data_IF_912233651573
#
_entry.id   IF_912233651573
#
_cell.length_a   1.000
_cell.length_b   1.000
_cell.length_c   1.000
_cell.angle_alpha   90.00
_cell.angle_beta   90.00
_cell.angle_gamma   90.00
#
_symmetry.space_group_name_H-M   'P 1'
#
loop_
_entity.id
_entity.type
_entity.pdbx_description
1 polymer ?
#
# COMPACT_ATOMS: atom_id res chain seq x y z
N UNK A 1 5.17 14.96 4.20
CA UNK A 1 5.03 14.56 2.69
C UNK A 1 4.01 14.05 2.10
N UNK A 2 4.09 14.37 0.95
CA UNK A 2 2.77 14.13 -0.31
C UNK A 2 1.70 13.16 -0.26
N UNK A 3 0.55 13.02 -0.10
CA UNK A 3 -0.33 12.16 -0.15
C UNK A 3 -0.84 11.31 -1.57
N UNK A 4 -0.37 10.19 -1.59
CA UNK A 4 -0.53 9.36 -2.52
C UNK A 4 -1.84 9.40 -3.66
N UNK A 5 -2.99 9.87 -2.50
CA UNK A 5 -4.43 10.14 -3.68
C UNK A 5 -3.95 11.35 -4.40
N UNK A 6 -3.52 12.13 -3.95
CA UNK A 6 -2.94 13.60 -4.64
C UNK A 6 -2.50 13.23 -5.83
N UNK A 7 -1.50 12.09 -6.14
CA UNK A 7 -0.57 11.72 -7.25
C UNK A 7 -1.78 10.75 -7.80
N UNK A 8 -2.15 10.16 -7.53
CA UNK A 8 -3.15 9.42 -7.98
C UNK A 8 -4.13 9.98 -9.38
N UNK A 9 -4.40 11.06 -8.46
CA UNK A 9 -5.61 12.15 -9.18
C UNK A 9 -5.00 12.88 -9.90
N UNK A 10 -3.91 13.24 -10.44
CA UNK A 10 -2.68 14.10 -11.37
C UNK A 10 -1.57 13.59 -11.18
N UNK A 11 -1.28 12.18 -11.75
CA UNK A 11 0.51 11.63 -12.00
C UNK A 11 0.94 12.67 -13.26
N UNK A 12 0.25 13.18 -13.99
CA UNK A 12 1.11 14.29 -15.19
C UNK A 12 1.19 15.64 -14.64
N UNK A 13 0.47 15.91 -13.55
CA UNK A 13 1.18 17.35 -13.37
C UNK A 13 2.21 17.08 -11.86
N UNK A 14 2.64 15.72 -11.16
CA UNK A 14 3.33 15.79 -10.52
C UNK A 14 4.98 14.83 -11.53
N UNK A 15 4.78 14.24 -12.77
CA UNK A 15 5.73 13.61 -13.95
C UNK A 15 6.20 15.27 -14.39
N UNK A 16 5.26 15.72 -14.54
CA UNK A 16 6.16 17.55 -14.86
C UNK A 16 6.57 18.15 -14.31
N UNK A 17 5.91 18.05 -12.58
CA UNK A 17 7.02 18.79 -11.95
C UNK A 17 8.29 18.21 -11.45
N UNK A 18 8.46 17.01 -11.37
CA UNK A 18 9.66 15.89 -11.43
C UNK A 18 10.61 16.67 -12.77
N UNK A 19 10.32 16.75 -13.56
CA UNK A 19 10.91 17.40 -15.31
C UNK A 19 11.46 18.29 -15.14
N UNK A 20 10.22 19.51 -14.31
CA UNK A 20 10.57 20.85 -14.32
C UNK A 20 11.97 21.11 -13.19
N UNK A 21 11.54 20.11 -12.00
CA UNK A 21 12.68 20.62 -10.76
C UNK A 21 14.18 19.60 -10.81
N UNK A 22 13.65 18.78 -12.39
CA UNK A 22 15.31 17.90 -12.50
C UNK A 22 15.53 16.23 -11.09
N UNK A 23 13.86 16.37 -10.66
CA UNK A 23 14.22 15.00 -9.59
C UNK A 23 14.09 14.21 -9.94
N UNK A 24 14.91 13.05 -9.52
CA UNK A 24 15.10 11.54 -10.23
C UNK A 24 14.45 10.67 -9.35
N UNK A 25 13.07 11.09 -9.63
CA UNK A 25 11.86 10.41 -8.80
C UNK A 25 10.89 9.60 -10.21
N UNK A 26 10.54 8.49 -10.42
CA UNK A 26 10.00 7.60 -11.40
C UNK A 26 8.44 7.57 -10.81
N UNK A 27 7.67 8.63 -11.26
CA UNK A 27 6.19 8.62 -10.65
C UNK A 27 5.31 7.51 -11.38
N UNK A 28 5.68 7.12 -12.67
CA UNK A 28 5.09 5.44 -12.77
C UNK A 28 5.16 4.32 -11.74
N UNK A 29 7.01 4.34 -11.43
CA UNK A 29 7.18 3.10 -10.55
C UNK A 29 6.41 3.36 -9.22
N UNK A 30 6.30 4.70 -8.68
CA UNK A 30 5.55 5.23 -7.38
C UNK A 30 4.09 4.49 -7.93
N UNK A 31 3.06 4.45 -8.78
CA UNK A 31 2.20 4.12 -9.15
C UNK A 31 1.87 2.98 -9.01
N UNK A 32 2.68 2.26 -9.71
CA UNK A 32 2.65 0.53 -9.86
C UNK A 32 3.09 -0.16 -8.42
N UNK A 33 4.32 0.69 -7.68
CA UNK A 33 4.12 -0.06 -6.20
C UNK A 33 2.98 0.12 -5.54
N UNK A 34 2.68 1.05 -5.57
CA UNK A 34 1.06 1.82 -4.66
C UNK A 34 -0.05 0.81 -5.12
N UNK A 35 -0.31 0.76 -6.42
CA UNK A 35 -1.27 -0.64 -6.82
C UNK A 35 -0.93 -1.56 -5.90
N UNK A 36 0.51 -2.55 -6.44
CA UNK A 36 0.86 -3.66 -5.77
C UNK A 36 0.54 -3.59 -4.24
N UNK A 37 0.68 -2.63 -3.97
CA UNK A 37 0.97 -2.46 -2.50
C UNK A 37 -0.49 -2.48 -1.75
N UNK A 38 -2.13 -1.68 -2.36
CA UNK A 38 -2.72 -1.81 -2.29
C UNK A 38 -3.13 -3.42 -2.32
N UNK A 39 -3.10 -3.76 -3.59
CA UNK A 39 -3.89 -5.59 -3.61
C UNK A 39 -3.28 -5.98 -2.68
N UNK A 40 -1.58 -6.40 -2.15
CA UNK A 40 -1.31 -7.37 -1.26
C UNK A 40 -2.58 -7.24 0.16
N UNK A 41 -2.30 -5.51 0.53
CA UNK A 41 -3.17 -5.21 1.33
C UNK A 41 -4.52 -5.65 1.65
N UNK A 42 -5.83 -5.97 0.74
CA UNK A 42 -6.89 -6.31 0.25
C UNK A 42 -6.67 -7.84 0.09
N UNK A 43 -5.57 -8.66 -0.08
CA UNK A 43 -5.36 -10.01 0.26
C UNK A 43 -5.33 -10.35 2.00
N UNK A 44 -4.36 -9.69 2.25
CA UNK A 44 -3.59 -9.98 3.60
C UNK A 44 -5.35 -9.49 4.51
N UNK A 45 -6.33 -8.92 4.27
CA UNK A 45 -7.28 -8.05 4.76
C UNK A 45 -8.42 -9.17 4.61
N UNK A 46 -8.78 -10.13 2.92
CA UNK A 46 -9.24 -11.29 3.00
C UNK A 46 -9.10 -12.47 3.68
N UNK A 47 -7.38 -13.08 3.85
CA UNK A 47 -6.69 -13.71 4.44
C UNK A 47 -7.25 -13.72 5.78
N UNK A 48 -7.09 -12.47 6.07
CA UNK A 48 -7.70 -12.10 7.80
C UNK A 48 -8.76 -12.77 8.46
N UNK A 49 -9.63 -12.11 7.22
CA UNK A 49 -11.50 -12.62 7.73
C UNK A 49 -11.54 -13.90 7.12
N UNK A 50 -11.21 -14.34 6.36
CA UNK A 50 -10.87 -16.12 6.31
C UNK A 50 -10.58 -17.00 7.40
N UNK A 51 -9.62 -16.34 7.83
CA UNK A 51 -8.98 -16.94 8.90
C UNK A 51 -9.74 -16.86 9.94
N UNK A 52 -10.53 -15.99 10.37
CA UNK A 52 -10.97 -15.40 11.76
C UNK A 52 -12.46 -16.75 10.79
N UNK A 53 -13.17 -16.57 9.88
CA UNK A 53 -14.39 -17.05 9.79
C UNK A 53 -14.33 -18.75 10.25
N UNK A 54 -12.83 -19.18 9.72
CA UNK A 54 -13.06 -20.71 9.97
C UNK A 54 -12.25 -20.97 11.19
N UNK A 55 -11.84 -20.44 12.22
CA UNK A 55 -11.41 -20.59 13.06
C UNK A 55 -12.21 -20.02 13.77
N UNK A 56 -13.72 -19.80 13.99
CA UNK A 56 -14.82 -19.64 14.81
C UNK A 56 -15.39 -20.70 14.58
N UNK A 57 -15.56 -21.22 13.42
CA UNK A 57 -16.28 -22.63 12.54
C UNK A 57 -15.62 -23.67 13.39
N UNK A 58 -14.79 -23.89 13.91
CA UNK A 58 -13.97 -25.09 14.33
C UNK A 58 -14.48 -25.76 15.22
N UNK A 59 -14.75 -25.42 16.25
CA UNK A 59 -15.45 -25.37 17.75
C UNK A 59 -17.09 -26.19 17.12
N UNK A 60 -17.67 -25.54 16.31
CA UNK A 60 -18.73 -26.17 15.72
C UNK A 60 -18.74 -27.24 15.08
N UNK A 61 -17.38 -28.27 14.16
CA UNK A 61 -17.25 -29.19 13.44
C UNK A 61 -17.39 -30.31 13.62
N UNK A 62 -17.55 -31.56 13.27
CA UNK A 62 -17.43 -32.98 13.59
C UNK A 62 -15.53 -32.85 13.41
N UNK A 63 -15.45 -33.83 14.60
CA UNK A 63 -14.20 -34.60 14.40
C UNK A 63 -13.46 -34.76 12.72
N UNK A 64 -14.24 -35.48 12.02
CA UNK A 64 -13.83 -35.38 10.83
C UNK A 64 -13.70 -34.29 9.85
N UNK A 65 -14.16 -33.48 10.21
CA UNK A 65 -14.14 -31.75 9.15
C UNK A 65 -12.95 -31.11 9.67
N UNK A 66 -12.55 -31.14 10.94
CA UNK A 66 -11.91 -30.37 11.41
C UNK A 66 -9.95 -31.08 11.54
N UNK A 67 -9.53 -31.75 10.62
CA UNK A 67 -8.13 -31.58 9.80
C UNK A 67 -8.40 -30.81 8.83
N UNK A 68 -9.63 -30.77 8.12
CA UNK A 68 -9.90 -30.15 6.81
C UNK A 68 -9.72 -28.54 7.13
N UNK A 69 -10.12 -28.43 7.88
CA UNK A 69 -9.97 -26.72 8.25
C UNK A 69 -8.83 -26.22 8.80
N UNK A 70 -8.68 -27.02 9.83
CA UNK A 70 -6.66 -26.55 9.60
C UNK A 70 -5.77 -26.50 9.03
N UNK A 71 -6.23 -27.81 7.68
CA UNK A 71 -5.38 -27.47 6.71
C UNK A 71 -5.41 -26.54 5.78
N UNK A 72 -7.01 -25.85 5.57
CA UNK A 72 -6.97 -24.43 5.37
C UNK A 72 -6.44 -23.59 5.74
N UNK A 73 -6.52 -23.00 7.46
CA UNK A 73 -5.65 -22.25 8.14
C UNK A 73 -4.72 -22.50 7.49
N UNK A 74 -3.73 -23.31 7.83
CA UNK A 74 -2.17 -24.07 7.69
C UNK A 74 -2.03 -22.81 5.94
N UNK A 75 -2.79 -23.12 5.00
CA UNK A 75 -2.63 -22.54 4.06
C UNK A 75 -3.08 -21.09 3.51
N UNK A 76 -3.73 -20.59 4.59
CA UNK A 76 -3.57 -19.27 4.41
C UNK A 76 -2.97 -18.46 5.26
N UNK A 77 -2.11 -19.15 6.30
CA UNK A 77 -0.75 -18.90 7.09
C UNK A 77 0.39 -18.85 5.85
N UNK A 78 0.15 -19.72 4.98
CA UNK A 78 1.23 -19.72 4.50
C UNK A 78 1.58 -18.50 2.91
N UNK A 79 -0.15 -18.01 2.52
CA UNK A 79 -0.15 -16.65 1.95
C UNK A 79 0.14 -15.87 2.62
N UNK A 80 -0.53 -15.59 3.93
CA UNK A 80 -0.11 -14.67 4.44
C UNK A 80 1.41 -13.99 4.75
N UNK A 81 2.06 -15.27 4.82
CA UNK A 81 3.55 -15.02 5.58
C UNK A 81 4.44 -14.44 3.73
N UNK A 82 3.63 -14.84 3.25
CA UNK A 82 4.14 -14.86 1.51
C UNK A 82 3.96 -12.84 1.10
N UNK A 83 2.32 -13.19 1.53
CA UNK A 83 2.40 -11.43 0.91
C UNK A 83 3.06 -10.18 1.96
N UNK A 84 2.94 -10.89 3.41
CA UNK A 84 3.73 -10.22 4.49
C UNK A 84 5.37 -9.53 3.67
N UNK A 85 6.03 -10.71 3.14
CA UNK A 85 7.18 -10.83 2.57
C UNK A 85 7.11 -9.93 1.26
N UNK A 86 6.50 -9.77 0.49
CA UNK A 86 6.34 -9.18 -0.36
C UNK A 86 5.87 -7.18 -0.07
N UNK A 87 5.28 -7.36 0.79
CA UNK A 87 4.74 -6.30 2.02
C UNK A 87 6.08 -5.38 2.34
N UNK A 88 6.97 -6.39 2.70
CA UNK A 88 8.21 -6.01 3.40
C UNK A 88 9.40 -5.68 2.32
N UNK A 89 9.09 -6.35 1.49
CA UNK A 89 9.92 -5.74 -0.12
C UNK A 89 9.73 -4.47 -0.49
N UNK A 90 8.00 -4.36 -0.78
CA UNK A 90 7.49 -3.30 -1.45
C UNK A 90 7.67 -1.73 -0.63
N UNK A 91 7.43 -2.24 0.61
CA UNK A 91 6.88 -1.25 1.45
C UNK A 91 8.19 0.19 1.57
N UNK A 92 9.41 0.15 1.77
CA UNK A 92 10.48 0.88 1.63
C UNK A 92 10.73 1.38 0.05
N UNK A 93 10.34 0.50 -0.80
CA UNK A 93 10.29 1.32 -1.99
C UNK A 93 9.67 2.44 -2.26
N UNK A 94 8.46 2.30 -1.98
CA UNK A 94 6.49 3.08 -1.74
C UNK A 94 7.26 4.21 -0.80
N UNK A 95 7.77 3.92 -0.11
CA UNK A 95 8.41 5.05 1.48
C UNK A 95 9.48 6.20 0.35
N UNK A 96 10.31 5.75 0.07
CA UNK A 96 11.34 6.11 -0.95
C UNK A 96 10.91 7.17 -1.73
N UNK A 97 10.37 6.62 -2.60
CA UNK A 97 9.58 7.29 -3.92
C UNK A 97 8.82 8.30 -3.17
N UNK A 98 8.12 8.06 -2.53
CA UNK A 98 6.79 9.04 -1.81
C UNK A 98 7.87 10.63 -1.66
N UNK A 99 8.96 10.45 -0.67
CA UNK A 99 9.79 10.94 -0.24
C UNK A 99 10.67 11.36 -1.24
N UNK A 100 10.74 10.47 -2.45
CA UNK A 100 11.65 12.13 -3.91
C UNK A 100 10.61 12.69 -4.42
N UNK A 101 9.51 12.37 -4.28
CA UNK A 101 7.92 12.58 -5.07
C UNK A 101 8.14 14.62 -4.77
N UNK A 102 8.35 15.14 -6.15
CA UNK A 102 7.97 16.68 -5.46
C UNK A 102 7.09 17.24 -5.44
N UNK A 103 6.94 18.33 -4.60
CA UNK A 103 5.50 18.89 -4.43
C UNK A 103 5.40 19.89 -5.50
N UNK A 104 4.09 19.97 -6.66
CA UNK A 104 4.29 20.64 -7.75
C UNK A 104 4.47 22.07 -7.39
N UNK A 105 4.63 22.92 -7.62
CA UNK A 105 4.51 24.81 -7.88
C UNK A 105 3.15 25.14 -7.63
N UNK A 106 2.33 24.73 -6.84
CA UNK A 106 0.75 24.81 -6.37
C UNK A 106 0.48 26.29 -6.43
N UNK A 107 -0.53 26.52 -7.29
CA UNK A 107 -1.40 27.88 -7.38
C UNK A 107 -1.85 28.26 -6.54
N UNK A 108 -2.39 27.48 -5.32
CA UNK A 108 -3.20 27.76 -4.62
C UNK A 108 -1.78 27.81 -3.33
N UNK A 109 -1.04 27.27 -3.26
CA UNK A 109 0.07 27.91 -2.29
C UNK A 109 0.53 28.98 -2.14
N UNK A 110 -0.07 29.74 -0.43
CA UNK A 110 0.82 30.97 -0.59
C UNK A 110 2.19 30.43 -0.19
N UNK A 111 3.40 30.82 -1.11
CA UNK A 111 4.31 30.00 -0.65
C UNK A 111 4.80 30.83 0.15
N UNK A 112 5.03 30.07 1.10
CA UNK A 112 6.03 31.31 1.91
C UNK A 112 5.30 32.00 3.47
N UNK A 113 4.91 31.48 2.55
CA UNK A 113 4.71 31.57 3.43
C UNK A 113 4.88 30.91 4.21
N UNK A 114 4.89 31.30 4.92
CA UNK A 114 4.72 31.01 4.81
C UNK A 114 4.56 29.89 5.50
N UNK A 115 4.51 29.91 6.23
CA UNK A 115 4.86 29.82 6.48
C UNK A 115 4.49 29.85 6.69
N UNK A 116 3.89 29.47 7.08
CA UNK A 116 3.92 29.16 7.82
C UNK A 116 3.53 29.09 7.72
N UNK A 117 2.85 29.18 7.56
CA UNK A 117 2.59 28.43 7.67
C UNK A 117 2.61 28.07 7.42
N UNK A 118 2.16 28.18 7.71
CA UNK A 118 2.36 27.24 7.27
C UNK A 118 2.67 26.61 7.25
N UNK A 119 2.47 26.75 7.19
CA UNK A 119 2.20 26.52 6.66
C UNK A 119 2.31 25.64 6.94
#
# INVERSE_FOLDING_TARGET
MIDIKVIRDNPEKFKKAARDKHFNVDIDRLLAVDAELKTIKQQLQDISTDKNRIGKSIPTLSPDQKPSALAQLSQLKQQEAKYNEELARLQPEFDELMQQAPQPADDDVPLGKDDTENV
#
